data_IF_730555205924
#
_entry.id   IF_730555205924
#
_cell.length_a   1.000
_cell.length_b   1.000
_cell.length_c   1.000
_cell.angle_alpha   90.00
_cell.angle_beta   90.00
_cell.angle_gamma   90.00
#
_symmetry.space_group_name_H-M   'P 1'
#
loop_
_entity.id
_entity.type
_entity.pdbx_description
1 polymer ?
#
# COMPACT_ATOMS: atom_id res chain seq x y z
N UNK A 1 -23.96 -12.33 -44.07
CA UNK A 1 -24.95 -11.58 -43.28
C UNK A 1 -24.88 -12.57 -41.93
N UNK A 2 -25.09 -13.45 -41.51
CA UNK A 2 -24.92 -14.74 -40.57
C UNK A 2 -23.50 -14.62 -40.00
N UNK A 3 -22.73 -15.22 -40.82
CA UNK A 3 -21.32 -15.35 -40.12
C UNK A 3 -20.91 -13.97 -40.02
N UNK A 4 -21.18 -12.85 -40.59
CA UNK A 4 -20.52 -11.63 -39.70
C UNK A 4 -20.95 -10.97 -38.38
N UNK A 5 -22.41 -11.48 -38.11
CA UNK A 5 -23.00 -11.12 -36.89
C UNK A 5 -22.54 -12.36 -35.85
N UNK A 6 -22.38 -13.41 -36.24
CA UNK A 6 -21.58 -14.42 -35.36
C UNK A 6 -19.77 -14.27 -35.09
N UNK A 7 -19.28 -13.39 -35.86
CA UNK A 7 -17.70 -12.99 -35.54
C UNK A 7 -17.71 -11.97 -34.96
N UNK A 8 -18.67 -10.87 -35.56
CA UNK A 8 -18.81 -9.84 -34.54
C UNK A 8 -19.45 -9.80 -33.12
N UNK A 9 -20.03 -10.55 -32.77
CA UNK A 9 -19.98 -11.35 -31.39
C UNK A 9 -19.39 -11.47 -30.67
N UNK A 10 -18.54 -12.75 -31.36
CA UNK A 10 -16.93 -13.45 -30.91
C UNK A 10 -16.12 -12.31 -30.43
N UNK A 11 -15.88 -11.39 -31.16
CA UNK A 11 -14.86 -10.66 -30.74
C UNK A 11 -15.38 -9.80 -29.76
N UNK A 12 -16.85 -9.23 -29.66
CA UNK A 12 -17.29 -8.53 -28.22
C UNK A 12 -17.46 -8.39 -26.96
N UNK A 13 -17.93 -10.65 -27.46
CA UNK A 13 -17.05 -11.21 -26.12
C UNK A 13 -15.53 -11.45 -25.60
N UNK A 14 -14.81 -11.84 -27.01
CA UNK A 14 -13.06 -11.13 -26.31
C UNK A 14 -12.59 -10.07 -25.84
N UNK A 15 -13.37 -8.93 -26.25
CA UNK A 15 -13.30 -7.72 -25.59
C UNK A 15 -13.60 -7.49 -24.24
N UNK A 16 -14.99 -8.10 -24.16
CA UNK A 16 -15.59 -7.98 -22.28
C UNK A 16 -14.23 -8.63 -21.48
N UNK A 17 -14.14 -9.37 -21.67
CA UNK A 17 -13.14 -10.19 -20.80
C UNK A 17 -11.65 -9.53 -20.25
N UNK A 18 -11.01 -8.89 -21.31
CA UNK A 18 -10.06 -7.77 -21.11
C UNK A 18 -10.48 -6.89 -20.35
N UNK A 19 -11.41 -6.24 -20.77
CA UNK A 19 -11.82 -4.97 -19.58
C UNK A 19 -12.37 -5.25 -18.31
N UNK A 20 -12.68 -6.56 -18.03
CA UNK A 20 -12.02 -7.03 -16.52
C UNK A 20 -11.40 -6.85 -16.07
N UNK A 21 -10.46 -7.96 -16.65
CA UNK A 21 -9.11 -8.21 -16.11
C UNK A 21 -8.11 -6.80 -15.59
N UNK A 22 -8.12 -5.45 -16.42
CA UNK A 22 -7.83 -4.12 -16.63
C UNK A 22 -8.76 -3.82 -15.46
N UNK A 23 -9.65 -3.74 -15.29
CA UNK A 23 -10.54 -3.28 -14.16
C UNK A 23 -9.94 -3.62 -12.74
N UNK A 24 -9.46 -4.90 -12.38
CA UNK A 24 -9.32 -5.36 -11.29
C UNK A 24 -7.83 -5.20 -10.95
N UNK A 25 -6.77 -5.31 -12.12
CA UNK A 25 -5.40 -4.62 -11.99
C UNK A 25 -5.77 -3.64 -11.51
N UNK A 26 -6.17 -2.19 -12.09
CA UNK A 26 -6.33 -0.87 -11.98
C UNK A 26 -6.66 -0.84 -9.99
N UNK A 27 -7.70 -1.68 -10.01
CA UNK A 27 -8.30 -1.85 -8.40
C UNK A 27 -7.19 -1.90 -7.62
N UNK A 28 -6.35 -3.19 -7.78
CA UNK A 28 -5.26 -3.82 -6.71
C UNK A 28 -4.05 -2.77 -7.21
N UNK A 29 -3.83 -1.99 -7.93
CA UNK A 29 -2.55 -0.74 -8.24
C UNK A 29 -3.30 0.09 -7.43
N UNK A 30 -4.47 0.91 -6.89
CA UNK A 30 -4.76 1.68 -6.43
C UNK A 30 -4.97 1.45 -4.60
N UNK A 31 -5.05 -0.21 -4.77
CA UNK A 31 -4.87 -0.52 -2.99
C UNK A 31 -3.43 -0.55 -2.52
N UNK A 32 -2.27 -0.88 -3.39
CA UNK A 32 -0.98 -0.70 -3.14
C UNK A 32 -0.37 0.42 -3.30
N UNK A 33 -1.10 1.86 -4.25
CA UNK A 33 -0.67 3.24 -3.71
C UNK A 33 -1.12 4.00 -2.31
N UNK A 34 -2.37 3.04 -1.81
CA UNK A 34 -2.74 3.40 -0.68
C UNK A 34 -1.75 2.66 -0.03
N UNK A 35 -1.81 1.54 0.22
CA UNK A 35 -0.48 0.89 1.21
C UNK A 35 0.87 1.40 1.27
N UNK A 36 1.23 2.32 -0.17
CA UNK A 36 2.48 2.57 -0.19
C UNK A 36 2.64 3.64 0.81
N UNK A 37 1.41 4.73 0.89
CA UNK A 37 1.12 5.85 1.59
C UNK A 37 1.22 5.93 2.92
N UNK A 38 0.22 4.72 3.28
CA UNK A 38 0.43 4.31 4.74
C UNK A 38 2.05 4.30 5.46
N UNK A 39 2.79 3.44 4.33
CA UNK A 39 4.09 3.37 4.63
C UNK A 39 5.38 4.43 4.71
N UNK A 40 4.49 5.57 3.85
CA UNK A 40 5.33 6.46 4.01
C UNK A 40 5.47 7.42 5.13
N UNK A 41 3.89 7.57 5.36
CA UNK A 41 3.09 7.92 6.63
C UNK A 41 3.84 7.72 8.09
N UNK A 42 3.91 6.16 7.82
CA UNK A 42 4.82 5.46 9.46
C UNK A 42 5.58 5.69 9.84
N UNK A 43 7.25 5.51 8.75
CA UNK A 43 8.38 5.72 8.30
C UNK A 43 8.28 7.62 9.12
N UNK A 44 7.31 8.45 8.12
CA UNK A 44 7.80 9.83 8.78
C UNK A 44 7.14 9.89 10.32
N UNK A 45 6.71 9.42 10.84
CA UNK A 45 6.10 9.01 12.44
C UNK A 45 6.86 8.37 13.41
N UNK A 46 7.51 7.84 13.50
CA UNK A 46 8.43 6.68 14.22
C UNK A 46 8.30 7.49 15.24
N UNK A 47 7.39 7.15 16.51
CA UNK A 47 7.67 7.07 18.00
C UNK A 47 8.86 7.30 18.79
N UNK A 48 9.32 8.18 19.02
CA UNK A 48 10.49 8.55 19.97
C UNK A 48 10.20 7.44 21.03
N UNK A 49 9.37 7.25 22.06
CA UNK A 49 8.85 6.62 23.10
C UNK A 49 8.48 5.50 23.27
N UNK A 50 7.23 5.32 22.10
CA UNK A 50 6.21 3.66 21.71
C UNK A 50 7.14 3.21 21.19
N UNK A 51 6.83 1.68 21.47
CA UNK A 51 7.75 0.41 20.85
C UNK A 51 6.91 0.10 19.39
N UNK A 52 5.57 0.87 19.43
CA UNK A 52 4.57 0.51 18.17
C UNK A 52 4.24 1.64 18.04
N UNK A 53 3.32 2.53 16.78
CA UNK A 53 2.48 2.77 16.36
C UNK A 53 1.23 2.43 15.31
N UNK A 54 0.20 2.33 15.62
CA UNK A 54 -1.36 2.16 14.95
C UNK A 54 -2.07 3.34 14.86
N UNK A 55 -1.76 3.26 13.13
CA UNK A 55 -3.27 4.41 13.01
C UNK A 55 -3.82 3.89 11.87
N UNK A 56 -5.27 4.19 11.72
CA UNK A 56 -5.80 4.05 10.32
C UNK A 56 -6.31 6.07 9.17
N UNK A 57 -6.02 5.49 7.82
CA UNK A 57 -5.53 6.81 7.14
C UNK A 57 -7.03 6.26 6.20
N UNK A 58 -7.24 7.77 6.82
CA UNK A 58 -9.17 7.83 6.60
C UNK A 58 -9.35 9.36 5.68
N UNK A 59 -9.87 9.50 5.06
CA UNK A 59 -10.09 10.59 3.96
C UNK A 59 -11.33 9.79 3.11
N UNK A 60 -12.15 11.44 3.11
CA UNK A 60 -13.33 11.25 2.05
C UNK A 60 -14.25 10.19 2.12
N UNK A 61 -14.77 10.18 3.69
CA UNK A 61 -15.61 8.86 4.45
C UNK A 61 -15.03 7.38 4.05
N UNK A 62 -13.54 7.38 3.64
CA UNK A 62 -12.76 6.11 3.25
C UNK A 62 -11.47 5.87 3.70
N UNK A 63 -11.48 4.76 4.20
CA UNK A 63 -10.42 4.15 4.78
C UNK A 63 -8.95 3.97 3.65
N UNK A 64 -8.34 4.20 3.41
CA UNK A 64 -6.91 4.43 2.55
C UNK A 64 -6.09 3.35 2.97
N UNK A 65 -5.72 3.25 4.19
CA UNK A 65 -4.90 2.55 4.34
C UNK A 65 -4.91 2.30 6.42
N UNK A 66 -4.29 0.82 6.72
CA UNK A 66 -4.59 0.65 8.22
C UNK A 66 -3.22 0.19 8.32
N UNK A 67 -2.22 0.89 9.42
CA UNK A 67 -0.78 1.28 9.39
C UNK A 67 -0.57 0.66 10.45
N UNK A 68 0.66 -0.19 10.86
CA UNK A 68 1.54 -1.02 12.34
C UNK A 68 2.73 -0.16 12.05
N UNK A 69 2.98 -0.10 12.35
CA UNK A 69 5.10 0.19 12.57
C UNK A 69 5.00 -0.16 14.16
N UNK A 70 6.48 -1.14 14.39
CA UNK A 70 7.11 -1.91 15.41
C UNK A 70 8.36 -1.09 15.12
N UNK A 71 8.85 -0.61 16.56
CA UNK A 71 10.22 -1.10 16.76
C UNK A 71 10.74 -1.50 16.81
N UNK A 72 11.76 -1.91 16.03
CA UNK A 72 12.70 -3.91 16.31
C UNK A 72 14.18 -2.85 17.07
N UNK A 73 14.83 -4.34 17.00
CA UNK A 73 16.14 -3.53 17.49
C UNK A 73 16.66 -3.05 16.07
N UNK A 74 17.78 -1.99 16.17
CA UNK A 74 17.85 -1.28 15.10
C UNK A 74 17.39 -0.70 13.62
N UNK A 75 16.11 -0.63 14.24
CA UNK A 75 14.96 -0.62 12.75
C UNK A 75 13.68 -0.50 13.25
N UNK A 76 12.89 -0.78 12.01
CA UNK A 76 11.52 -0.82 12.52
C UNK A 76 11.00 -1.47 11.50
N UNK A 77 9.43 -2.56 11.59
CA UNK A 77 8.88 -3.12 10.79
C UNK A 77 7.63 -2.48 10.48
N UNK A 78 7.24 -1.96 9.33
CA UNK A 78 6.28 -1.53 8.92
C UNK A 78 4.95 -2.57 7.99
N UNK A 79 3.96 -2.59 8.56
CA UNK A 79 2.95 -3.15 8.35
C UNK A 79 1.45 -1.94 7.53
N UNK A 80 1.15 -2.55 6.18
CA UNK A 80 0.49 -1.19 5.54
C UNK A 80 -0.59 -1.91 5.40
N UNK A 81 -1.64 -2.22 4.98
CA UNK A 81 -2.83 -2.74 4.06
C UNK A 81 -3.45 -1.37 4.03
N UNK A 82 -3.34 -1.23 2.22
CA UNK A 82 -4.03 -0.34 1.64
C UNK A 82 -5.77 -1.13 1.40
N UNK A 83 -6.19 -0.34 0.88
CA UNK A 83 -7.44 -0.59 0.42
C UNK A 83 -8.39 0.32 -0.58
N UNK A 84 -9.02 -0.13 -1.70
CA UNK A 84 -9.71 0.81 -2.75
C UNK A 84 -10.70 -0.58 -3.69
N UNK A 85 -12.02 -0.09 -3.14
CA UNK A 85 -13.06 -0.87 -3.17
C UNK A 85 -13.70 -2.06 -2.27
N UNK A 86 -13.25 -3.43 -3.21
CA UNK A 86 -13.33 -4.82 -2.49
C UNK A 86 -11.77 -5.34 -3.00
N UNK A 87 -10.81 -4.64 -2.57
CA UNK A 87 -9.68 -5.10 -2.70
C UNK A 87 -8.66 -4.35 -1.23
N UNK A 88 -8.22 -5.25 -1.02
CA UNK A 88 -6.61 -5.02 0.19
C UNK A 88 -5.65 -5.64 -0.70
N UNK A 89 -4.55 -4.63 -0.17
CA UNK A 89 -2.98 -4.84 -0.50
C UNK A 89 -2.14 -4.79 1.06
N UNK A 90 -1.37 -6.05 1.56
CA UNK A 90 -0.84 -5.94 2.71
C UNK A 90 0.98 -5.63 2.23
N UNK A 91 1.83 -4.59 2.28
CA UNK A 91 2.70 -4.57 2.44
C UNK A 91 3.60 -4.35 3.96
N UNK A 92 4.41 -5.11 3.84
CA UNK A 92 5.57 -5.77 4.89
C UNK A 92 6.63 -4.70 4.85
N UNK A 93 7.31 -3.91 5.24
CA UNK A 93 8.91 -3.00 4.97
C UNK A 93 9.61 -3.36 6.65
N UNK A 94 10.88 -4.07 6.30
CA UNK A 94 11.40 -3.47 7.05
C UNK A 94 13.09 -2.94 6.42
N UNK A 95 12.87 -1.69 7.87
CA UNK A 95 14.40 -0.38 7.46
C UNK A 95 14.84 -0.24 8.61
N UNK A 96 16.41 -0.78 8.29
CA UNK A 96 16.98 -0.12 9.64
C UNK A 96 17.24 1.34 9.70
N UNK A 97 17.73 1.67 11.06
CA UNK A 97 17.67 2.73 11.29
C UNK A 97 18.65 3.92 10.55
N UNK A 98 19.88 3.54 10.25
CA UNK A 98 20.97 3.68 9.12
C UNK A 98 20.81 4.19 7.90
N UNK A 99 19.61 3.35 7.29
CA UNK A 99 19.03 3.92 5.96
C UNK A 99 18.31 4.98 6.06
N UNK A 100 17.40 4.45 7.06
CA UNK A 100 16.28 5.82 7.62
C UNK A 100 17.06 7.26 7.69
N UNK A 101 18.37 7.27 8.24
CA UNK A 101 19.09 8.06 8.35
C UNK A 101 19.24 9.16 7.22
N UNK A 102 19.96 7.82 6.62
CA UNK A 102 20.43 7.91 5.43
C UNK A 102 19.56 8.93 4.12
N UNK A 103 18.64 8.29 4.37
CA UNK A 103 17.22 8.79 2.94
C UNK A 103 16.39 9.78 3.68
N UNK A 104 17.24 10.91 4.81
CA UNK A 104 16.38 12.07 5.24
C UNK A 104 15.66 11.52 6.75
N UNK A 105 14.96 10.35 6.67
CA UNK A 105 14.19 10.43 7.66
C UNK A 105 14.32 10.49 9.37
N UNK A 106 13.26 11.09 10.19
CA UNK A 106 13.84 11.23 11.27
C UNK A 106 13.94 9.98 12.45
N UNK A 107 14.88 9.59 13.01
CA UNK A 107 14.97 8.60 14.14
C UNK A 107 14.58 8.78 15.35
N UNK A 108 14.45 8.26 16.10
CA UNK A 108 14.48 8.76 17.90
C UNK A 108 16.17 9.00 17.96
N UNK A 109 16.27 9.71 18.94
CA UNK A 109 17.63 10.43 19.68
C UNK A 109 18.21 9.01 19.82
N UNK A 110 17.80 8.26 21.18
CA UNK A 110 18.00 6.92 21.93
C UNK A 110 18.41 5.76 20.96
N UNK A 111 18.13 5.99 19.43
CA UNK A 111 18.51 4.63 18.38
C UNK A 111 19.66 5.33 17.48
N UNK A 112 20.51 6.82 17.84
CA UNK A 112 21.28 7.32 17.38
C UNK A 112 22.76 7.16 17.97
N UNK A 113 22.65 6.56 18.93
CA UNK A 113 24.05 6.46 19.37
C UNK A 113 24.15 5.10 19.84
N UNK A 114 23.97 3.99 19.53
CA UNK A 114 24.30 2.82 19.53
C UNK A 114 24.86 1.84 18.27
#
# INVERSE_FOLDING_TARGET
MKLIYLSSLLVLFALSNLFAQERLENDIDMAYQNAKKGIYWAISNIPEKKSKLENDLISEDRLYASVRLYKEVKGVKVVSKGFFQTNEVEIKVYKSYDSLISEGYNVPTNEKEE
#
